data_IF_111314731260
#
_entry.id   IF_111314731260
#
_cell.length_a   1.000
_cell.length_b   1.000
_cell.length_c   1.000
_cell.angle_alpha   90.00
_cell.angle_beta   90.00
_cell.angle_gamma   90.00
#
_symmetry.space_group_name_H-M   'P 1'
#
loop_
_entity.id
_entity.type
_entity.pdbx_description
1 polymer ?
#
# COMPACT_ATOMS: atom_id res chain seq x y z
N UNK A 1 1.16 18.44 -3.89
CA UNK A 1 2.10 18.62 -5.19
C UNK A 1 2.03 16.92 -5.94
N UNK A 2 2.94 15.94 -4.77
CA UNK A 2 2.87 14.68 -5.40
C UNK A 2 1.62 14.11 -6.01
N UNK A 3 0.41 14.00 -5.22
CA UNK A 3 -0.57 13.52 -6.29
C UNK A 3 -1.07 14.29 -7.12
N UNK A 4 -0.83 15.40 -7.44
CA UNK A 4 -1.00 16.62 -8.41
C UNK A 4 -0.03 15.89 -9.28
N UNK A 5 1.08 16.42 -9.38
CA UNK A 5 2.26 15.67 -10.31
C UNK A 5 1.77 14.22 -11.05
N UNK A 6 1.44 13.16 -10.03
CA UNK A 6 1.21 11.90 -10.77
C UNK A 6 -0.11 11.89 -11.52
N UNK A 7 -1.24 12.94 -11.23
CA UNK A 7 -2.40 13.15 -12.01
C UNK A 7 -2.07 14.04 -13.42
N UNK A 8 -1.08 15.06 -13.25
CA UNK A 8 -0.69 15.13 -14.57
C UNK A 8 0.02 14.58 -15.38
N UNK A 9 1.29 13.70 -14.77
CA UNK A 9 1.97 12.77 -15.37
C UNK A 9 0.59 11.53 -16.39
N UNK A 10 0.32 10.94 -15.23
CA UNK A 10 -1.08 10.27 -16.28
C UNK A 10 -1.55 10.74 -17.71
N UNK A 11 -2.07 12.55 -17.14
CA UNK A 11 -3.01 13.13 -18.11
C UNK A 11 -1.93 13.34 -19.67
N UNK A 12 -0.79 12.94 -19.19
CA UNK A 12 0.45 13.03 -20.23
C UNK A 12 1.11 11.92 -20.81
N UNK A 13 0.44 10.55 -20.25
CA UNK A 13 0.78 9.18 -20.97
C UNK A 13 2.12 9.04 -20.05
N UNK A 14 2.12 9.72 -19.00
CA UNK A 14 3.65 9.36 -17.88
C UNK A 14 4.92 9.43 -18.36
N UNK A 15 5.16 10.29 -19.57
CA UNK A 15 6.36 10.15 -20.38
C UNK A 15 7.70 10.97 -19.73
N UNK A 16 7.40 11.17 -17.82
CA UNK A 16 8.59 10.73 -16.90
C UNK A 16 8.67 10.21 -15.73
N UNK A 17 7.53 9.84 -15.71
CA UNK A 17 7.65 8.49 -14.35
C UNK A 17 7.73 6.90 -14.86
N UNK A 18 8.59 6.92 -13.80
CA UNK A 18 9.23 5.56 -14.24
C UNK A 18 8.20 4.48 -13.25
N UNK A 19 7.00 3.78 -13.71
CA UNK A 19 5.96 3.42 -12.67
C UNK A 19 6.75 1.68 -13.00
N UNK A 20 6.99 0.73 -12.10
CA UNK A 20 6.62 -0.39 -11.87
C UNK A 20 5.81 -1.35 -11.22
N UNK A 21 5.40 -2.43 -11.90
CA UNK A 21 4.43 -3.10 -11.53
C UNK A 21 4.44 -3.66 -9.89
N UNK A 22 3.66 -3.48 -8.94
CA UNK A 22 3.40 -4.21 -7.93
C UNK A 22 3.18 -5.77 -7.71
N UNK A 23 4.26 -6.28 -7.51
CA UNK A 23 4.22 -7.48 -7.45
C UNK A 23 3.26 -8.58 -6.12
N UNK A 24 2.93 -9.09 -6.01
CA UNK A 24 2.43 -9.87 -4.67
C UNK A 24 2.95 -11.47 -4.59
N UNK A 25 4.80 -10.85 -3.98
CA UNK A 25 5.66 -11.69 -3.51
C UNK A 25 5.95 -12.13 -2.46
N UNK A 26 6.78 -12.98 -1.54
CA UNK A 26 7.40 -13.17 -0.57
C UNK A 26 8.47 -12.14 -0.46
N UNK A 27 8.43 -10.55 -0.05
CA UNK A 27 9.90 -9.74 -0.11
C UNK A 27 10.86 -10.28 0.69
N UNK A 28 12.13 -10.51 0.10
CA UNK A 28 13.42 -10.91 0.55
C UNK A 28 14.74 -9.80 -0.05
N UNK A 29 15.46 -9.55 0.47
CA UNK A 29 16.68 -9.01 0.03
C UNK A 29 18.02 -10.34 -0.56
N UNK A 30 17.80 -10.37 -1.25
CA UNK A 30 18.85 -11.30 -1.97
C UNK A 30 20.52 -10.74 -2.43
N UNK A 31 21.68 -11.36 -2.05
CA UNK A 31 22.80 -11.41 -2.13
C UNK A 31 23.85 -12.44 -2.56
N UNK A 32 24.64 -11.99 -2.78
CA UNK A 32 25.80 -13.59 -3.52
C UNK A 32 27.11 -13.62 -2.51
N UNK A 33 27.57 -14.04 -2.35
CA UNK A 33 28.49 -13.96 -1.78
C UNK A 33 30.16 -14.96 -2.88
N UNK A 34 30.63 -14.13 -3.53
CA UNK A 34 31.63 -14.81 -4.90
C UNK A 34 33.12 -15.69 -4.04
N UNK A 35 33.34 -15.14 -2.63
CA UNK A 35 33.99 -16.19 -2.49
C UNK A 35 33.46 -17.37 -1.38
N UNK A 36 32.60 -17.51 -1.06
CA UNK A 36 31.64 -18.66 -0.85
C UNK A 36 31.25 -19.13 -1.69
N UNK A 37 30.92 -18.69 -2.50
CA UNK A 37 29.79 -18.99 -3.92
C UNK A 37 28.17 -19.38 -3.36
N UNK A 38 27.99 -18.74 -2.27
CA UNK A 38 26.44 -19.08 -1.82
C UNK A 38 25.99 -17.64 -1.97
N UNK A 39 24.27 -17.98 -2.31
CA UNK A 39 23.68 -16.68 -1.75
C UNK A 39 23.30 -16.61 -0.46
N UNK A 40 22.92 -15.44 -0.35
CA UNK A 40 22.53 -14.94 1.02
C UNK A 40 21.31 -13.89 1.31
N UNK A 41 20.38 -14.38 2.00
CA UNK A 41 19.25 -13.63 2.16
C UNK A 41 19.50 -12.84 3.38
N UNK A 42 18.10 -12.05 3.25
CA UNK A 42 17.88 -11.31 4.73
C UNK A 42 16.50 -10.63 4.71
N UNK A 43 15.76 -10.86 5.45
CA UNK A 43 14.53 -10.78 5.65
C UNK A 43 13.86 -9.96 6.91
N UNK A 44 15.03 -9.51 7.68
CA UNK A 44 15.35 -8.70 9.43
C UNK A 44 16.80 -8.09 9.38
N UNK A 45 16.18 -7.23 10.53
CA UNK A 45 17.50 -6.37 11.03
C UNK A 45 18.69 -7.71 11.58
N UNK A 46 18.20 -9.12 12.19
CA UNK A 46 19.17 -9.68 12.88
C UNK A 46 19.62 -10.47 11.74
N UNK A 47 18.86 -10.65 10.31
CA UNK A 47 19.83 -11.48 9.10
C UNK A 47 20.71 -10.52 8.87
N UNK A 48 20.96 -9.02 9.08
CA UNK A 48 21.34 -8.52 8.17
C UNK A 48 22.81 -8.25 9.02
N UNK A 49 22.70 -8.34 10.30
CA UNK A 49 23.83 -8.48 11.71
C UNK A 49 24.71 -9.73 11.45
N UNK A 50 24.11 -10.91 10.80
CA UNK A 50 24.56 -11.83 10.47
C UNK A 50 25.26 -11.73 9.11
N UNK A 51 25.70 -11.05 8.40
CA UNK A 51 25.95 -10.96 7.29
C UNK A 51 24.85 -11.24 6.39
N UNK A 52 23.88 -11.92 6.52
CA UNK A 52 23.02 -12.81 5.80
C UNK A 52 22.87 -14.18 6.11
N UNK A 53 22.00 -14.98 5.75
CA UNK A 53 21.74 -15.93 6.01
C UNK A 53 21.85 -17.02 4.49
N UNK A 54 22.54 -18.05 4.13
CA UNK A 54 22.42 -19.13 3.67
C UNK A 54 21.31 -19.47 3.44
N UNK A 55 20.98 -20.44 2.04
CA UNK A 55 19.75 -21.32 1.48
C UNK A 55 19.36 -22.04 3.51
N UNK A 56 20.28 -23.25 3.84
CA UNK A 56 20.54 -24.30 5.44
C UNK A 56 20.05 -23.47 6.01
N UNK A 57 20.57 -21.92 6.28
CA UNK A 57 20.28 -21.29 7.36
C UNK A 57 19.15 -20.76 7.57
N UNK A 58 18.68 -19.90 6.80
CA UNK A 58 17.24 -19.77 6.27
C UNK A 58 16.11 -20.31 6.47
N UNK A 59 16.40 -22.10 5.89
CA UNK A 59 15.33 -23.06 5.75
C UNK A 59 15.48 -23.28 8.09
N UNK A 60 16.16 -23.24 8.20
CA UNK A 60 16.69 -23.58 10.19
C UNK A 60 15.96 -22.40 10.78
N UNK A 61 15.75 -21.66 9.88
CA UNK A 61 15.17 -20.24 10.46
C UNK A 61 13.80 -20.13 10.93
N UNK A 62 13.25 -20.79 9.31
CA UNK A 62 12.10 -20.62 9.00
C UNK A 62 11.30 -21.84 10.04
N UNK A 63 12.15 -22.96 10.37
CA UNK A 63 11.71 -23.80 10.82
C UNK A 63 12.00 -24.38 12.46
N UNK A 64 13.08 -24.94 12.64
CA UNK A 64 13.66 -24.85 14.02
C UNK A 64 13.97 -24.11 14.99
N UNK A 65 14.27 -22.99 14.65
CA UNK A 65 14.67 -21.71 15.20
C UNK A 65 13.44 -21.21 15.97
N UNK A 66 12.07 -21.24 15.11
CA UNK A 66 10.94 -21.16 15.53
C UNK A 66 10.15 -21.33 16.76
N UNK A 67 10.42 -23.10 16.64
CA UNK A 67 10.08 -24.22 17.10
C UNK A 67 10.20 -23.90 18.64
N UNK A 68 11.97 -23.86 18.20
CA UNK A 68 13.11 -23.52 20.23
C UNK A 68 12.37 -22.49 20.22
N UNK A 69 12.38 -21.01 19.52
CA UNK A 69 11.37 -19.78 20.25
C UNK A 69 9.87 -19.82 20.44
N UNK A 70 9.30 -21.04 20.88
CA UNK A 70 7.98 -21.02 21.10
C UNK A 70 6.87 -20.68 20.11
N UNK A 71 6.70 -20.41 18.44
CA UNK A 71 6.67 -20.26 17.45
C UNK A 71 6.29 -21.24 16.55
N UNK A 72 5.00 -20.89 15.88
CA UNK A 72 5.15 -22.34 14.76
C UNK A 72 5.80 -22.06 13.72
N UNK A 73 6.61 -22.63 13.28
CA UNK A 73 6.88 -22.94 12.07
C UNK A 73 6.36 -22.26 11.10
N UNK A 74 7.16 -21.67 9.77
CA UNK A 74 6.63 -21.36 8.65
C UNK A 74 5.76 -22.54 8.13
N UNK A 75 4.65 -22.07 7.00
CA UNK A 75 4.58 -23.62 6.24
C UNK A 75 5.58 -23.60 5.18
N UNK A 76 5.86 -25.09 5.17
CA UNK A 76 7.23 -25.83 4.13
C UNK A 76 6.68 -25.21 2.38
N UNK A 77 5.96 -25.32 2.14
CA UNK A 77 5.75 -24.47 0.81
C UNK A 77 6.41 -22.86 0.56
N UNK A 78 6.18 -22.06 1.57
CA UNK A 78 6.87 -20.79 1.26
C UNK A 78 8.28 -20.83 1.76
N UNK A 79 8.78 -22.12 2.44
CA UNK A 79 9.99 -22.51 3.16
C UNK A 79 10.72 -22.88 1.65
N UNK A 80 9.99 -23.55 0.98
CA UNK A 80 10.91 -24.31 0.10
C UNK A 80 10.95 -23.28 -1.16
N UNK A 81 9.66 -22.20 -1.66
CA UNK A 81 9.87 -20.97 -2.25
C UNK A 81 11.13 -20.22 -2.04
N UNK A 82 11.37 -19.79 -0.85
CA UNK A 82 12.72 -19.11 -0.45
C UNK A 82 13.83 -19.65 -1.03
N UNK A 83 13.66 -21.16 -0.64
CA UNK A 83 15.03 -22.52 -0.74
C UNK A 83 15.95 -21.94 -2.44
N UNK A 84 14.21 -22.92 -3.17
CA UNK A 84 14.28 -22.80 -4.95
C UNK A 84 14.80 -21.66 -5.31
N UNK A 85 14.27 -20.51 -4.46
CA UNK A 85 14.40 -18.78 -5.58
C UNK A 85 15.95 -18.36 -5.18
N UNK A 86 16.33 -19.15 -3.92
CA UNK A 86 18.35 -18.83 -3.33
C UNK A 86 19.12 -19.97 -4.52
N UNK A 87 18.33 -20.91 -4.45
CA UNK A 87 19.55 -22.14 -5.27
C UNK A 87 19.43 -21.39 -7.13
N UNK A 88 18.24 -20.93 -7.31
CA UNK A 88 18.14 -20.86 -8.97
C UNK A 88 18.92 -19.09 -9.04
N UNK A 89 18.75 -18.46 -8.18
CA UNK A 89 19.58 -17.40 -7.66
C UNK A 89 20.89 -17.42 -7.61
N UNK A 90 21.67 -18.60 -7.13
CA UNK A 90 23.09 -18.89 -6.59
C UNK A 90 23.73 -19.32 -8.36
N UNK A 91 22.96 -20.14 -8.96
CA UNK A 91 23.69 -20.56 -10.27
C UNK A 91 23.93 -19.65 -11.28
N UNK A 92 23.19 -18.40 -11.34
CA UNK A 92 22.61 -17.37 -12.09
C UNK A 92 24.00 -16.39 -11.81
N UNK A 93 24.24 -16.28 -10.08
CA UNK A 93 25.09 -15.69 -9.73
C UNK A 93 26.52 -15.70 -9.77
N UNK A 94 26.39 -17.01 -9.69
CA UNK A 94 27.71 -17.96 -10.34
C UNK A 94 28.58 -17.33 -11.61
N UNK A 95 27.63 -16.87 -12.75
CA UNK A 95 27.92 -16.26 -14.19
C UNK A 95 28.20 -14.81 -13.79
N UNK A 96 27.97 -14.13 -12.74
CA UNK A 96 28.09 -12.71 -13.33
C UNK A 96 29.23 -12.24 -12.33
N UNK A 97 29.92 -11.05 -12.95
CA UNK A 97 30.92 -10.25 -12.56
C UNK A 97 31.06 -9.78 -11.41
N UNK A 98 31.79 -10.12 -9.92
CA UNK A 98 31.90 -9.95 -8.47
C UNK A 98 31.33 -8.62 -8.13
N UNK A 99 31.17 -7.69 -9.54
CA UNK A 99 30.75 -6.07 -8.77
C UNK A 99 29.86 -6.00 -8.69
N UNK A 100 28.66 -6.99 -9.31
CA UNK A 100 27.36 -6.95 -9.40
C UNK A 100 26.93 -7.30 -7.68
N UNK A 101 28.09 -8.38 -6.79
CA UNK A 101 27.76 -8.39 -5.54
C UNK A 101 28.83 -8.01 -4.39
N UNK A 102 29.77 -7.34 -5.01
CA UNK A 102 30.74 -6.14 -4.06
C UNK A 102 31.36 -5.01 -4.61
N UNK A 103 30.64 -3.83 -3.56
CA UNK A 103 31.04 -2.41 -3.64
C UNK A 103 32.75 -2.34 -3.83
N UNK A 104 33.29 -1.42 -4.63
CA UNK A 104 34.47 -1.14 -4.53
C UNK A 104 35.20 -1.02 -3.25
N UNK A 105 34.44 -0.59 -2.09
CA UNK A 105 34.58 -0.74 -0.82
C UNK A 105 34.82 -2.36 -0.44
N UNK A 106 34.48 -3.28 -0.75
CA UNK A 106 34.63 -4.37 -0.49
C UNK A 106 32.90 -4.52 0.64
N UNK A 107 31.91 -3.83 0.49
CA UNK A 107 30.15 -4.24 1.25
C UNK A 107 29.74 -5.42 0.58
N UNK A 108 29.08 -6.19 1.09
CA UNK A 108 28.37 -6.77 -0.04
C UNK A 108 26.81 -6.44 -0.33
N UNK A 109 26.33 -6.26 -1.61
CA UNK A 109 25.62 -5.55 -2.27
C UNK A 109 24.00 -6.79 -2.11
N UNK A 110 22.83 -7.00 -1.31
CA UNK A 110 21.77 -7.12 -1.40
C UNK A 110 20.21 -6.42 -2.46
N UNK A 111 19.88 -7.09 -3.27
CA UNK A 111 18.60 -6.84 -3.98
C UNK A 111 17.59 -6.58 -3.14
N UNK A 112 16.76 -5.93 -3.58
CA UNK A 112 15.29 -5.81 -3.07
C UNK A 112 14.61 -7.13 -3.98
N UNK A 113 13.99 -7.77 -3.74
CA UNK A 113 13.70 -8.67 -4.49
C UNK A 113 12.25 -9.21 -3.88
N UNK A 114 11.38 -9.92 -4.78
CA UNK A 114 9.80 -10.89 -4.24
C UNK A 114 10.01 -12.34 -4.91
N UNK A 115 9.55 -13.30 -3.92
CA UNK A 115 9.78 -14.61 -4.63
C UNK A 115 7.80 -15.02 -4.82
N UNK A 116 8.20 -15.11 -6.60
CA UNK A 116 6.57 -15.23 -6.73
C UNK A 116 6.39 -17.10 -7.22
N UNK A 117 5.96 -17.75 -6.13
CA UNK A 117 5.72 -19.01 -6.60
C UNK A 117 4.11 -19.69 -6.28
N UNK A 118 3.92 -20.13 -7.15
CA UNK A 118 2.35 -20.62 -6.85
C UNK A 118 2.18 -21.49 -5.56
N UNK A 119 2.96 -22.05 -5.16
CA UNK A 119 3.07 -22.81 -4.16
C UNK A 119 3.06 -21.86 -2.92
N UNK A 120 2.99 -21.18 -2.92
CA UNK A 120 2.87 -19.96 -1.92
C UNK A 120 2.75 -18.49 -2.03
N UNK A 121 1.42 -18.74 -3.04
CA UNK A 121 0.74 -17.30 -3.22
C UNK A 121 0.63 -16.43 -2.38
N UNK A 122 0.18 -15.27 -2.29
CA UNK A 122 -0.56 -14.42 -1.32
C UNK A 122 -1.81 -14.57 -1.74
N UNK A 123 -2.55 -13.14 -2.46
CA UNK A 123 -3.59 -13.11 -3.37
C UNK A 123 -3.70 -13.34 -4.41
N UNK A 124 -2.21 -12.81 -5.60
CA UNK A 124 -2.19 -13.44 -6.58
C UNK A 124 -1.49 -14.78 -6.93
N UNK A 125 -2.36 -15.63 -8.17
CA UNK A 125 -1.51 -17.00 -8.05
C UNK A 125 -0.81 -16.56 -9.46
N UNK A 126 0.48 -16.99 -9.63
CA UNK A 126 1.54 -17.10 -10.09
C UNK A 126 1.71 -18.53 -11.27
N UNK A 127 1.47 -18.40 -12.36
CA UNK A 127 2.06 -19.48 -12.82
C UNK A 127 3.07 -20.49 -12.96
N UNK A 128 4.29 -19.48 -12.87
CA UNK A 128 5.62 -19.82 -12.42
C UNK A 128 6.38 -19.71 -11.10
N UNK A 129 7.07 -20.37 -10.84
CA UNK A 129 8.50 -19.45 -10.28
C UNK A 129 9.10 -18.80 -10.59
N UNK A 130 9.07 -17.48 -10.02
CA UNK A 130 9.77 -16.26 -10.29
C UNK A 130 10.57 -15.48 -9.13
N UNK A 131 11.58 -15.44 -9.48
CA UNK A 131 12.20 -13.79 -8.58
C UNK A 131 12.69 -12.83 -9.00
N UNK A 132 11.54 -11.62 -8.82
CA UNK A 132 11.42 -10.31 -9.09
C UNK A 132 12.03 -9.74 -8.56
N UNK A 133 13.44 -9.01 -8.99
CA UNK A 133 14.15 -8.25 -8.62
C UNK A 133 13.69 -6.53 -8.73
N UNK A 134 13.41 -5.55 -7.88
CA UNK A 134 12.68 -4.40 -7.91
C UNK A 134 14.37 -3.52 -8.66
N UNK A 135 13.61 -2.70 -9.15
CA UNK A 135 14.39 -1.36 -9.60
C UNK A 135 15.06 -0.54 -8.64
N UNK A 136 14.36 -0.78 -7.50
CA UNK A 136 14.93 0.30 -6.27
C UNK A 136 15.03 -0.43 -4.92
N UNK A 137 15.48 0.12 -3.87
CA UNK A 137 15.21 -0.38 -2.78
C UNK A 137 16.66 -1.31 -2.65
N UNK A 138 17.37 -1.15 -3.10
CA UNK A 138 18.85 -2.27 -2.85
C UNK A 138 19.54 -1.56 -2.01
N UNK A 139 20.01 -2.59 -0.92
CA UNK A 139 21.21 -2.57 -0.09
C UNK A 139 22.66 -2.64 -0.44
N UNK A 140 23.47 -2.08 0.70
CA UNK A 140 24.60 -2.54 0.98
C UNK A 140 24.64 -3.22 2.61
N UNK A 141 26.08 -3.85 2.78
CA UNK A 141 25.64 -4.26 4.17
C UNK A 141 27.10 -4.21 4.42
N UNK A 142 26.90 -2.70 5.46
CA UNK A 142 28.04 -2.50 6.61
C UNK A 142 28.01 -3.08 7.62
N UNK A 143 29.30 -2.20 8.61
CA UNK A 143 29.36 -2.74 10.00
C UNK A 143 28.11 -2.50 10.64
N UNK A 144 27.38 -1.91 9.97
CA UNK A 144 26.11 -1.34 11.01
C UNK A 144 24.84 -1.82 11.11
N UNK A 145 24.59 -2.56 9.80
CA UNK A 145 23.75 -3.38 9.01
C UNK A 145 23.28 -2.65 7.47
N UNK A 146 21.88 -2.91 7.24
CA UNK A 146 22.01 -2.78 5.66
C UNK A 146 21.53 -1.17 5.54
N UNK A 147 22.60 -0.65 4.68
CA UNK A 147 22.16 0.43 4.38
C UNK A 147 21.67 0.68 2.48
N UNK A 148 20.85 1.46 2.50
CA UNK A 148 20.20 1.48 1.45
C UNK A 148 20.91 2.52 0.08
N UNK A 149 21.09 2.09 -1.23
CA UNK A 149 21.53 2.99 -2.42
C UNK A 149 20.60 4.51 -2.65
N UNK A 150 21.33 5.76 -2.82
CA UNK A 150 20.20 6.57 -3.48
C UNK A 150 19.26 5.66 -4.76
N UNK A 151 18.52 6.45 -4.73
CA UNK A 151 17.85 6.09 -5.83
C UNK A 151 17.61 5.38 -7.39
N UNK A 152 18.51 6.55 -7.89
CA UNK A 152 19.34 6.63 -9.22
C UNK A 152 20.88 5.50 -9.04
N UNK A 153 21.80 5.31 -8.38
CA UNK A 153 22.27 4.25 -8.13
C UNK A 153 21.73 3.12 -7.84
N UNK A 154 20.62 2.83 -7.34
CA UNK A 154 20.07 1.20 -7.40
C UNK A 154 19.69 1.15 -8.49
N UNK A 155 18.44 2.00 -9.09
CA UNK A 155 18.12 1.92 -10.71
C UNK A 155 19.54 1.78 -12.18
N UNK A 156 20.03 2.21 -11.57
CA UNK A 156 21.55 2.09 -12.55
C UNK A 156 22.14 0.50 -12.46
N UNK A 157 22.04 0.11 -11.13
CA UNK A 157 22.62 -1.52 -10.89
C UNK A 157 21.69 -2.64 -11.63
N UNK A 158 20.46 -2.04 -11.08
CA UNK A 158 19.19 -3.05 -11.75
C UNK A 158 19.20 -2.83 -13.51
N UNK A 159 19.46 -1.75 -14.13
CA UNK A 159 19.30 -1.83 -15.81
C UNK A 159 20.48 -2.46 -15.98
N UNK A 160 21.70 -2.60 -15.63
CA UNK A 160 23.29 -3.40 -15.69
C UNK A 160 22.90 -4.44 -15.51
N UNK A 161 22.68 -4.76 -14.72
CA UNK A 161 21.71 -6.92 -14.04
C UNK A 161 20.72 -7.05 -15.13
N UNK A 162 19.92 -6.47 -14.94
CA UNK A 162 18.88 -6.54 -16.29
C UNK A 162 19.59 -7.16 -17.97
N UNK A 163 20.50 -6.49 -18.48
CA UNK A 163 21.12 -6.22 -19.69
C UNK A 163 21.80 -7.69 -19.36
N UNK A 164 22.35 -8.18 -18.18
CA UNK A 164 23.52 -9.04 -18.28
C UNK A 164 22.36 -10.49 -17.96
N UNK A 165 21.29 -10.32 -17.47
CA UNK A 165 20.31 -11.57 -17.33
C UNK A 165 19.71 -11.70 -18.50
N UNK A 166 19.63 -10.72 -19.52
CA UNK A 166 18.94 -10.81 -20.86
C UNK A 166 20.34 -12.28 -21.78
N UNK A 167 21.19 -11.57 -21.54
CA UNK A 167 22.42 -11.66 -22.35
C UNK A 167 22.75 -13.52 -21.76
N UNK A 168 22.50 -14.20 -20.27
CA UNK A 168 22.55 -15.14 -20.16
C UNK A 168 21.23 -16.04 -20.42
N UNK A 169 20.05 -15.31 -20.52
CA UNK A 169 18.94 -16.33 -20.88
C UNK A 169 19.28 -16.52 -22.25
N UNK A 170 19.77 -15.60 -22.98
CA UNK A 170 19.93 -16.01 -24.80
C UNK A 170 20.93 -17.30 -24.97
N UNK A 171 21.43 -17.32 -23.93
CA UNK A 171 22.67 -18.63 -23.56
C UNK A 171 21.73 -19.69 -23.10
N UNK A 172 21.27 -19.29 -22.14
CA UNK A 172 20.54 -20.64 -21.46
C UNK A 172 19.11 -19.90 -20.95
N UNK A 173 18.00 -20.69 -21.49
CA UNK A 173 16.62 -20.59 -21.25
C UNK A 173 16.24 -20.76 -19.95
N UNK A 174 17.13 -21.81 -19.36
CA UNK A 174 16.73 -22.02 -17.70
C UNK A 174 16.35 -21.22 -16.81
N UNK A 175 17.14 -20.50 -17.20
CA UNK A 175 17.53 -19.15 -16.64
C UNK A 175 16.57 -17.88 -16.03
N UNK A 176 15.35 -18.02 -16.66
CA UNK A 176 14.47 -16.90 -17.00
C UNK A 176 13.45 -17.08 -15.84
N UNK A 177 13.61 -17.62 -14.72
CA UNK A 177 13.20 -17.45 -13.50
C UNK A 177 13.35 -16.48 -12.65
N UNK A 178 14.85 -15.69 -13.09
CA UNK A 178 14.89 -14.73 -12.34
C UNK A 178 14.75 -13.19 -13.37
N UNK A 179 14.36 -12.50 -13.25
CA UNK A 179 13.84 -10.98 -13.97
C UNK A 179 14.10 -9.99 -13.04
N UNK A 180 14.47 -8.49 -13.58
CA UNK A 180 14.10 -7.81 -12.95
C UNK A 180 13.27 -6.88 -13.32
N UNK A 181 12.35 -6.08 -12.45
CA UNK A 181 10.44 -5.41 -12.31
C UNK A 181 11.32 -4.69 -13.89
N UNK A 182 10.03 -4.53 -15.11
CA UNK A 182 10.24 -3.60 -15.87
C UNK A 182 9.74 -2.34 -15.73
N UNK A 183 9.67 -1.25 -15.90
CA UNK A 183 9.23 -0.06 -15.92
C UNK A 183 8.05 -0.39 -16.94
N UNK A 184 6.90 0.06 -16.85
CA UNK A 184 5.23 0.14 -17.20
C UNK A 184 5.48 1.12 -18.22
N UNK A 185 5.70 0.70 -19.65
CA UNK A 185 5.05 1.68 -21.03
C UNK A 185 3.72 1.99 -20.59
N UNK A 186 3.34 3.44 -20.65
CA UNK A 186 2.09 4.18 -20.30
C UNK A 186 1.70 4.44 -21.79
N UNK A 187 2.43 4.68 -23.19
CA UNK A 187 2.41 5.20 -24.28
C UNK A 187 1.22 4.00 -24.71
N UNK A 188 0.34 3.28 -24.00
CA UNK A 188 -0.68 2.45 -24.75
C UNK A 188 -1.91 3.07 -24.22
N UNK A 189 -1.86 3.83 -22.88
CA UNK A 189 -3.10 3.96 -22.36
C UNK A 189 -3.90 5.00 -21.83
N UNK A 190 -3.07 5.73 -24.24
CA UNK A 190 -3.99 6.57 -24.45
C UNK A 190 -5.23 7.26 -24.40
N UNK A 191 -6.22 5.90 -24.23
CA UNK A 191 -7.63 5.63 -24.59
C UNK A 191 -7.95 6.71 -22.68
N UNK A 192 -7.36 6.51 -22.00
CA UNK A 192 -7.76 6.74 -20.66
C UNK A 192 -7.70 8.21 -20.45
N UNK A 193 -6.37 9.15 -21.47
CA UNK A 193 -6.07 10.45 -21.45
C UNK A 193 -7.08 11.07 -20.62
N UNK A 194 -8.08 11.39 -21.22
CA UNK A 194 -9.12 12.31 -20.99
C UNK A 194 -9.71 12.26 -19.83
N UNK A 195 -10.16 10.85 -19.20
CA UNK A 195 -10.17 10.19 -17.46
C UNK A 195 -9.48 11.36 -16.46
N UNK A 196 -8.03 10.69 -16.70
CA UNK A 196 -6.94 11.69 -15.90
C UNK A 196 -6.55 12.96 -15.98
N UNK A 197 -7.57 13.54 -17.71
CA UNK A 197 -7.18 15.29 -17.20
C UNK A 197 -8.49 15.14 -16.44
N UNK A 198 -9.80 15.19 -16.11
CA UNK A 198 -10.68 14.70 -15.60
C UNK A 198 -10.85 15.00 -14.32
N UNK A 199 -10.20 13.74 -13.37
CA UNK A 199 -9.56 13.72 -12.43
C UNK A 199 -8.65 14.66 -12.02
N UNK A 200 -7.70 15.11 -12.77
CA UNK A 200 -6.71 16.04 -12.36
C UNK A 200 -7.21 17.38 -12.31
N UNK A 201 -8.31 17.87 -13.13
CA UNK A 201 -9.21 18.96 -12.93
C UNK A 201 -10.10 18.59 -11.68
N UNK A 202 -10.71 18.09 -11.27
CA UNK A 202 -11.33 17.81 -9.90
C UNK A 202 -10.52 17.78 -8.85
N UNK A 203 -9.05 17.44 -8.70
CA UNK A 203 -8.49 17.54 -7.75
C UNK A 203 -7.71 19.13 -7.85
N UNK A 204 -7.44 19.64 -9.15
CA UNK A 204 -7.26 21.00 -8.73
C UNK A 204 -8.36 22.07 -8.28
N UNK A 205 -9.54 21.95 -8.31
CA UNK A 205 -10.92 22.52 -8.10
C UNK A 205 -11.16 22.05 -6.42
N UNK A 206 -11.32 20.95 -6.26
CA UNK A 206 -11.19 20.50 -4.31
C UNK A 206 -9.94 21.14 -3.61
N UNK A 207 -8.89 21.22 -4.49
CA UNK A 207 -7.41 21.60 -3.54
C UNK A 207 -7.60 23.22 -3.63
N UNK A 208 -8.18 23.99 -4.30
CA UNK A 208 -8.97 25.70 -4.09
C UNK A 208 -6.73 26.39 -3.99
N UNK A 209 -6.96 26.82 -2.39
CA UNK A 209 -5.69 27.91 -2.16
C UNK A 209 -4.51 26.82 -1.48
N UNK A 210 -5.56 25.12 -0.68
CA UNK A 210 -4.62 24.58 -0.33
C UNK A 210 -3.39 23.56 -1.08
N UNK A 211 -1.81 24.03 0.03
CA UNK A 211 -0.89 23.83 -0.97
C UNK A 211 -0.73 22.21 -0.77
N UNK A 212 -0.86 21.31 0.26
CA UNK A 212 -1.05 20.18 0.39
C UNK A 212 -1.99 19.56 0.95
N UNK A 213 -2.46 18.25 1.17
CA UNK A 213 -3.55 17.39 1.45
C UNK A 213 -3.83 17.84 2.97
N UNK A 214 -2.75 17.97 3.59
CA UNK A 214 -3.15 18.39 5.44
C UNK A 214 -3.40 19.49 5.27
N UNK A 215 -3.28 20.88 4.60
CA UNK A 215 -4.45 22.41 4.53
C UNK A 215 -5.58 21.78 4.05
N UNK A 216 -5.56 21.03 2.89
CA UNK A 216 -6.69 20.92 2.05
C UNK A 216 -7.93 20.09 3.29
N UNK A 217 -7.85 18.91 3.82
CA UNK A 217 -8.16 18.38 4.93
C UNK A 217 -8.67 19.25 6.63
N UNK A 218 -7.24 19.52 6.52
CA UNK A 218 -7.38 20.93 7.72
C UNK A 218 -8.84 21.98 7.81
N UNK A 219 -8.57 22.48 6.03
CA UNK A 219 -9.85 23.48 5.77
C UNK A 219 -11.56 23.05 5.74
N UNK A 220 -11.49 21.46 5.28
CA UNK A 220 -12.38 21.10 5.19
C UNK A 220 -13.32 20.38 6.15
N UNK A 221 -12.71 20.36 7.13
CA UNK A 221 -12.53 19.74 8.34
C UNK A 221 -13.21 21.18 8.77
N UNK A 222 -12.65 21.98 9.23
CA UNK A 222 -12.78 23.03 9.93
C UNK A 222 -14.17 24.11 9.32
N UNK A 223 -14.26 24.15 7.81
CA UNK A 223 -15.44 24.73 7.42
C UNK A 223 -16.94 23.62 7.89
N UNK A 224 -16.69 22.27 7.94
CA UNK A 224 -18.08 21.14 8.08
C UNK A 224 -17.57 21.52 9.65
N UNK A 225 -16.81 21.52 10.37
CA UNK A 225 -16.86 21.71 11.86
C UNK A 225 -17.92 23.12 12.60
N UNK A 226 -17.14 24.20 11.47
CA UNK A 226 -17.85 25.34 11.39
C UNK A 226 -19.35 25.82 11.34
N UNK A 227 -20.04 24.85 10.28
CA UNK A 227 -21.03 24.59 9.84
C UNK A 227 -21.92 24.02 10.58
N UNK A 228 -21.30 22.31 11.61
CA UNK A 228 -22.04 22.06 12.54
C UNK A 228 -22.46 22.53 13.75
N UNK A 229 -21.41 23.90 14.24
CA UNK A 229 -21.43 24.41 15.27
C UNK A 229 -22.70 25.41 15.31
N UNK A 230 -22.57 25.88 13.95
CA UNK A 230 -23.39 27.40 13.93
C UNK A 230 -22.70 28.45 14.57
N UNK A 231 -23.20 29.88 14.09
CA UNK A 231 -22.72 30.79 14.68
C UNK A 231 -23.45 31.32 15.94
N UNK A 232 -24.03 30.77 16.57
CA UNK A 232 -24.58 31.11 17.88
C UNK A 232 -23.92 31.52 19.41
N UNK A 233 -22.69 31.44 19.01
CA UNK A 233 -21.67 31.47 19.95
C UNK A 233 -20.69 33.00 19.90
N UNK A 234 -20.26 33.53 21.38
CA UNK A 234 -19.35 34.57 20.94
C UNK A 234 -17.99 34.01 20.12
N UNK A 235 -17.21 35.25 19.42
CA UNK A 235 -16.47 35.12 18.53
C UNK A 235 -15.20 33.98 19.51
N UNK A 236 -15.15 34.25 20.76
CA UNK A 236 -14.33 33.83 21.49
C UNK A 236 -14.69 32.35 21.78
N UNK A 237 -15.43 31.77 22.35
CA UNK A 237 -16.36 30.78 22.76
C UNK A 237 -16.33 30.08 21.16
N UNK A 238 -16.54 30.81 20.42
CA UNK A 238 -16.39 29.72 18.59
C UNK A 238 -15.15 29.25 18.84
N UNK A 239 -14.06 30.18 18.81
CA UNK A 239 -12.74 29.77 18.73
C UNK A 239 -12.11 28.72 19.27
N UNK A 240 -12.61 28.90 20.76
CA UNK A 240 -12.22 27.90 21.56
C UNK A 240 -12.57 26.33 21.30
N UNK A 241 -13.96 26.13 20.77
CA UNK A 241 -15.06 25.44 20.68
C UNK A 241 -14.05 24.63 19.16
N UNK A 242 -13.76 25.34 17.77
CA UNK A 242 -13.26 24.77 17.20
C UNK A 242 -11.85 24.23 17.55
N UNK A 243 -11.12 25.02 17.97
CA UNK A 243 -9.82 24.64 18.05
C UNK A 243 -9.60 23.37 18.91
N UNK A 244 -10.20 23.13 20.05
CA UNK A 244 -10.52 21.88 20.58
C UNK A 244 -10.80 20.71 19.74
N UNK A 245 -11.70 20.70 19.23
CA UNK A 245 -12.73 20.03 17.74
C UNK A 245 -11.65 19.54 16.46
N UNK A 246 -11.13 20.30 16.15
CA UNK A 246 -9.59 20.70 15.00
C UNK A 246 -8.57 19.39 15.87
N UNK A 247 -8.36 19.80 17.33
CA UNK A 247 -7.60 18.86 17.73
C UNK A 247 -7.50 17.50 18.20
N UNK A 248 -9.06 17.27 18.55
CA UNK A 248 -9.50 16.10 18.56
C UNK A 248 -9.40 15.46 17.12
N UNK A 249 -10.01 15.89 15.99
CA UNK A 249 -9.98 15.34 14.96
C UNK A 249 -8.71 15.01 14.13
N UNK A 250 -7.46 15.55 14.41
CA UNK A 250 -6.60 15.23 13.97
C UNK A 250 -5.36 15.08 14.60
N UNK A 251 -5.88 14.52 15.69
CA UNK A 251 -4.69 14.43 17.63
C UNK A 251 -5.30 13.07 18.06
N UNK A 252 -6.38 13.01 17.55
CA UNK A 252 -7.95 11.76 18.61
C UNK A 252 -8.33 12.61 19.89
N UNK A 253 -8.72 11.40 20.56
CA UNK A 253 -9.59 12.10 21.75
C UNK A 253 -8.97 13.22 22.67
N UNK A 254 -9.25 14.02 23.25
CA UNK A 254 -8.78 14.80 24.51
C UNK A 254 -8.97 13.66 25.57
N UNK A 255 -7.61 13.13 26.24
CA UNK A 255 -7.86 12.27 27.06
C UNK A 255 -8.13 12.41 28.68
N UNK A 256 -8.39 14.20 29.23
CA UNK A 256 -8.08 15.19 30.22
C UNK A 256 -9.10 15.82 30.20
N UNK A 257 -10.17 15.54 31.20
CA UNK A 257 -11.11 16.51 31.84
C UNK A 257 -10.73 17.83 31.87
N UNK A 258 -9.81 17.80 31.90
CA UNK A 258 -8.79 19.43 31.99
C UNK A 258 -8.87 20.30 30.38
N UNK A 259 -9.06 19.38 29.53
CA UNK A 259 -8.89 19.93 28.29
C UNK A 259 -10.28 20.06 28.01
N UNK A 260 -10.89 19.54 28.20
CA UNK A 260 -12.77 19.52 27.84
C UNK A 260 -13.60 20.42 28.75
N UNK A 261 -13.10 20.67 29.92
CA UNK A 261 -13.55 21.73 30.95
C UNK A 261 -13.78 23.14 30.65
N UNK A 262 -12.89 23.36 30.29
CA UNK A 262 -12.49 24.68 29.83
C UNK A 262 -13.13 25.48 29.07
N UNK A 263 -13.48 24.52 27.89
CA UNK A 263 -14.24 24.69 26.65
C UNK A 263 -15.95 24.72 26.87
N UNK A 264 -16.00 23.62 27.69
CA UNK A 264 -17.86 23.31 27.94
C UNK A 264 -17.84 24.47 29.11
N UNK A 265 -17.64 25.05 29.90
CA UNK A 265 -17.39 26.08 31.09
C UNK A 265 -17.60 27.48 29.82
N UNK A 266 -17.19 27.93 28.88
CA UNK A 266 -17.56 28.84 28.47
C UNK A 266 -18.63 29.25 27.46
N UNK A 267 -19.66 27.93 27.66
CA UNK A 267 -21.17 27.62 27.20
C UNK A 267 -21.93 28.13 28.01
N UNK A 268 -22.85 29.34 27.91
CA UNK A 268 -23.72 29.51 29.29
C UNK A 268 -25.18 28.33 28.66
N UNK A 269 -25.01 28.32 27.62
CA UNK A 269 -26.30 27.30 27.41
C UNK A 269 -26.47 25.83 27.55
N UNK A 270 -26.63 25.58 28.44
CA UNK A 270 -27.03 23.66 28.87
C UNK A 270 -26.91 23.01 27.55
N UNK A 271 -27.97 23.34 26.79
CA UNK A 271 -28.28 22.10 25.98
C UNK A 271 -26.94 22.78 24.51
N UNK A 272 -26.76 23.84 24.35
CA UNK A 272 -25.36 23.92 23.88
C UNK A 272 -24.22 23.17 23.97
N UNK A 273 -24.39 23.31 25.40
CA UNK A 273 -22.87 22.76 26.35
C UNK A 273 -23.34 20.73 25.91
N UNK A 274 -24.16 20.89 26.06
CA UNK A 274 -24.61 19.06 25.46
C UNK A 274 -24.02 18.64 24.59
N UNK A 275 -24.64 19.45 23.62
CA UNK A 275 -24.47 19.20 22.05
C UNK A 275 -22.41 19.20 21.88
N UNK A 276 -22.14 20.26 22.70
CA UNK A 276 -20.32 20.65 22.12
C UNK A 276 -19.83 19.50 22.88
N UNK A 277 -20.08 19.32 23.85
CA UNK A 277 -19.72 17.89 24.97
C UNK A 277 -19.72 16.49 24.38
N UNK A 278 -20.56 15.98 23.63
CA UNK A 278 -21.08 14.69 22.45
C UNK A 278 -19.72 14.82 21.64
N UNK A 279 -19.63 16.46 21.02
CA UNK A 279 -18.52 16.18 20.13
C UNK A 279 -16.86 15.86 20.58
N UNK A 280 -16.91 16.45 21.46
CA UNK A 280 -16.18 16.51 22.31
C UNK A 280 -15.50 15.13 23.20
N UNK A 281 -16.46 14.04 23.02
CA UNK A 281 -16.37 13.06 24.11
C UNK A 281 -16.49 11.75 23.47
N UNK A 282 -17.44 11.59 22.21
CA UNK A 282 -17.78 10.81 21.04
C UNK A 282 -16.91 10.62 20.11
N UNK A 283 -16.63 9.71 20.01
CA UNK A 283 -15.54 9.54 18.64
C UNK A 283 -16.96 9.48 17.03
N UNK A 284 -17.59 9.20 16.93
CA UNK A 284 -18.62 8.89 15.98
C UNK A 284 -19.04 10.34 15.52
N UNK A 285 -19.25 11.35 15.91
CA UNK A 285 -19.60 12.85 15.39
C UNK A 285 -18.25 13.27 14.73
N UNK A 286 -17.42 13.26 15.27
CA UNK A 286 -15.91 14.15 14.95
C UNK A 286 -15.71 12.93 13.51
N UNK A 287 -15.67 11.67 13.89
CA UNK A 287 -15.17 10.82 12.54
C UNK A 287 -16.09 11.31 11.21
N UNK A 288 -17.36 10.83 11.51
CA UNK A 288 -18.45 11.55 10.70
C UNK A 288 -17.90 13.03 9.90
N UNK A 289 -17.66 14.38 10.83
CA UNK A 289 -17.15 15.60 9.95
C UNK A 289 -15.69 15.32 8.96
N UNK A 290 -14.86 14.33 10.21
CA UNK A 290 -13.59 13.87 9.37
C UNK A 290 -13.96 13.22 7.79
N UNK A 291 -14.69 12.15 7.79
CA UNK A 291 -15.50 11.12 6.87
C UNK A 291 -15.75 12.13 5.55
N UNK A 292 -16.54 12.86 5.99
CA UNK A 292 -16.98 13.49 4.90
C UNK A 292 -16.30 14.66 4.32
N UNK A 293 -15.27 15.32 5.00
CA UNK A 293 -14.39 16.20 4.74
C UNK A 293 -13.11 15.48 3.81
N UNK A 294 -13.02 13.88 3.78
CA UNK A 294 -11.94 13.41 2.98
C UNK A 294 -12.63 12.74 1.67
N UNK A 295 -14.14 12.73 1.96
CA UNK A 295 -15.42 11.75 1.29
C UNK A 295 -14.60 12.46 -0.78
N UNK A 296 -14.32 13.60 -1.05
CA UNK A 296 -14.17 14.21 -2.29
C UNK A 296 -13.22 13.71 -2.78
N UNK A 297 -11.94 14.18 -1.90
CA UNK A 297 -10.65 13.60 -2.44
C UNK A 297 -10.45 11.80 -2.33
N UNK A 298 -11.35 10.90 -1.68
CA UNK A 298 -11.40 9.92 -1.84
C UNK A 298 -11.79 9.38 -2.78
N UNK A 299 -12.74 9.90 -3.54
CA UNK A 299 -13.66 9.75 -4.79
C UNK A 299 -12.58 10.01 -5.74
N UNK A 300 -12.29 10.99 -5.70
CA UNK A 300 -11.38 11.24 -6.90
C UNK A 300 -10.09 10.05 -7.05
N UNK A 301 -9.65 10.22 -5.89
CA UNK A 301 -8.52 8.87 -6.24
C UNK A 301 -8.74 7.49 -6.39
N UNK A 302 -9.66 7.26 -5.78
CA UNK A 302 -10.74 5.92 -6.40
C UNK A 302 -10.92 5.71 -7.60
N UNK A 303 -11.48 7.14 -8.28
CA UNK A 303 -11.90 6.98 -9.75
C UNK A 303 -10.82 6.74 -10.68
N UNK A 304 -9.61 7.84 -10.09
CA UNK A 304 -8.42 7.41 -11.29
C UNK A 304 -7.56 5.97 -10.97
N UNK A 305 -7.51 5.55 -10.06
CA UNK A 305 -7.06 4.14 -9.60
C UNK A 305 -8.05 3.42 -10.53
N UNK A 306 -9.33 3.43 -10.44
CA UNK A 306 -9.88 2.51 -10.90
C UNK A 306 -9.72 2.23 -12.55
N UNK A 307 -9.76 3.79 -12.99
CA UNK A 307 -9.30 4.05 -14.52
C UNK A 307 -7.77 3.65 -14.85
N UNK A 308 -6.80 3.60 -13.98
CA UNK A 308 -5.54 3.53 -13.83
C UNK A 308 -5.70 2.02 -14.28
N UNK A 309 -6.36 1.24 -13.60
CA UNK A 309 -6.43 -0.39 -12.87
C UNK A 309 -6.80 -0.65 -14.52
N UNK A 310 -7.90 -0.04 -14.93
CA UNK A 310 -8.78 -0.73 -16.42
C UNK A 310 -7.64 -1.03 -17.69
N UNK A 311 -6.60 0.70 -17.45
CA UNK A 311 -5.89 0.81 -18.62
C UNK A 311 -4.87 -0.16 -18.27
N UNK A 312 -4.25 -0.57 -17.18
CA UNK A 312 -3.31 -1.33 -17.08
C UNK A 312 -3.78 -2.92 -17.44
N UNK A 313 -4.68 -3.60 -16.74
CA UNK A 313 -5.39 -4.35 -17.40
C UNK A 313 -5.79 -4.86 -18.87
N UNK A 314 -6.21 -3.90 -19.61
CA UNK A 314 -6.09 -3.77 -20.96
C UNK A 314 -5.27 -3.78 -21.92
N UNK A 315 -4.09 -2.99 -21.60
CA UNK A 315 -2.79 -2.82 -21.99
C UNK A 315 -1.68 -3.52 -22.11
N UNK A 316 -1.07 -4.41 -21.13
CA UNK A 316 -0.05 -4.31 -20.19
C UNK A 316 -0.25 -6.31 -20.33
N UNK A 317 1.34 -6.95 -20.89
CA UNK A 317 1.68 -7.84 -20.12
C UNK A 317 2.22 -7.59 -18.75
N UNK A 318 1.36 -8.59 -18.05
CA UNK A 318 2.45 -8.58 -16.71
C UNK A 318 3.45 -9.62 -16.79
N UNK A 319 4.60 -8.98 -15.98
CA UNK A 319 5.86 -9.34 -16.55
C UNK A 319 6.38 -11.15 -15.56
N UNK A 320 5.42 -11.13 -14.55
CA UNK A 320 5.30 -12.58 -13.58
C UNK A 320 4.82 -13.90 -14.40
N UNK A 321 4.60 -13.34 -15.20
CA UNK A 321 3.66 -15.15 -15.76
C UNK A 321 2.11 -15.12 -15.40
N UNK A 322 1.40 -14.21 -15.12
CA UNK A 322 -0.06 -14.07 -14.72
C UNK A 322 -0.75 -14.39 -16.19
N UNK A 323 -1.11 -15.16 -16.21
CA UNK A 323 -2.56 -15.66 -17.02
C UNK A 323 -3.46 -14.21 -17.10
N UNK A 324 -3.34 -13.32 -17.60
CA UNK A 324 -4.61 -12.34 -17.95
C UNK A 324 -5.61 -12.78 -17.83
N UNK A 325 -6.28 -13.64 -18.24
CA UNK A 325 -7.34 -14.62 -18.39
C UNK A 325 -7.53 -15.30 -16.78
N UNK A 326 -6.31 -15.75 -16.13
CA UNK A 326 -7.03 -16.03 -14.35
C UNK A 326 -6.76 -14.54 -13.66
N UNK A 327 -6.43 -13.53 -14.11
CA UNK A 327 -6.71 -12.39 -13.28
C UNK A 327 -7.80 -11.73 -13.78
N UNK A 328 -8.13 -11.64 -14.82
CA UNK A 328 -9.67 -11.07 -15.27
C UNK A 328 -10.36 -12.41 -14.97
N UNK A 329 -10.80 -13.47 -14.37
CA UNK A 329 -11.34 -14.38 -13.65
C UNK A 329 -11.50 -13.89 -12.45
N UNK A 330 -10.09 -13.65 -11.75
CA UNK A 330 -10.35 -13.47 -10.30
C UNK A 330 -11.07 -12.61 -9.74
N UNK A 331 -10.32 -11.22 -10.67
CA UNK A 331 -11.19 -10.03 -10.39
C UNK A 331 -12.62 -9.84 -11.00
N UNK A 332 -12.94 -10.96 -11.75
CA UNK A 332 -14.47 -10.80 -11.89
C UNK A 332 -15.29 -11.58 -10.72
N UNK A 333 -14.38 -12.51 -10.17
CA UNK A 333 -15.06 -13.07 -9.13
C UNK A 333 -15.08 -12.60 -7.97
N UNK A 334 -14.15 -11.59 -7.87
CA UNK A 334 -14.38 -11.03 -6.48
C UNK A 334 -15.06 -9.75 -6.96
N UNK A 335 -15.55 -8.90 -8.12
CA UNK A 335 -16.62 -7.83 -8.46
C UNK A 335 -17.75 -8.43 -8.31
N UNK A 336 -17.90 -9.90 -7.99
CA UNK A 336 -19.47 -10.95 -8.21
C UNK A 336 -19.56 -10.95 -7.15
N UNK A 337 -18.50 -10.86 -6.22
CA UNK A 337 -18.43 -11.23 -4.51
C UNK A 337 -19.28 -10.27 -3.57
N UNK A 338 -18.28 -9.19 -4.31
CA UNK A 338 -18.39 -7.31 -4.21
C UNK A 338 -20.12 -7.16 -4.50
N UNK A 339 -20.53 -8.00 -5.32
CA UNK A 339 -21.87 -7.44 -5.85
C UNK A 339 -22.49 -8.81 -5.68
N UNK A 340 -22.73 -9.46 -4.71
CA UNK A 340 -23.09 -10.68 -3.85
C UNK A 340 -25.01 -9.75 -3.80
N UNK A 341 -25.93 -10.43 -4.46
CA UNK A 341 -27.14 -9.21 -4.11
C UNK A 341 -27.63 -9.36 -2.72
N UNK A 342 -27.15 -10.77 -2.14
CA UNK A 342 -27.95 -10.60 -0.70
C UNK A 342 -27.05 -10.02 0.47
N UNK A 343 -25.42 -9.73 -0.03
CA UNK A 343 -24.90 -8.05 0.77
C UNK A 343 -25.71 -7.09 0.07
N UNK A 344 -25.41 -6.86 -0.83
CA UNK A 344 -26.51 -5.44 -1.12
C UNK A 344 -27.91 -5.53 -0.78
N UNK A 345 -28.74 -6.57 -0.92
CA UNK A 345 -29.99 -6.06 -0.03
C UNK A 345 -29.53 -6.11 1.31
N UNK A 346 -28.65 -6.54 2.04
CA UNK A 346 -28.23 -5.97 3.41
C UNK A 346 -28.13 -4.62 3.46
N UNK A 347 -27.27 -4.49 2.75
CA UNK A 347 -26.82 -2.74 2.77
C UNK A 347 -27.65 -1.55 2.40
N UNK A 348 -28.80 -1.71 1.07
CA UNK A 348 -29.69 -1.29 0.80
C UNK A 348 -30.83 -0.91 1.96
N UNK A 349 -30.89 -2.00 2.78
CA UNK A 349 -32.08 -2.29 3.93
C UNK A 349 -31.49 -1.67 5.02
N UNK A 350 -30.15 -1.65 5.44
CA UNK A 350 -29.83 -1.07 6.18
C UNK A 350 -29.65 1.10 5.85
N UNK A 351 -29.53 1.04 5.11
CA UNK A 351 -28.92 2.78 4.24
C UNK A 351 -30.99 3.30 4.63
N UNK A 352 -31.99 2.36 3.88
CA UNK A 352 -33.32 2.51 3.81
C UNK A 352 -33.44 3.10 5.99
N UNK A 353 -33.23 2.31 6.57
CA UNK A 353 -33.45 2.20 8.18
C UNK A 353 -33.00 3.90 8.31
N UNK A 354 -31.99 3.91 8.17
CA UNK A 354 -31.24 5.05 8.84
C UNK A 354 -31.92 6.53 7.91
N UNK A 355 -31.97 6.18 6.52
CA UNK A 355 -32.73 7.24 6.07
C UNK A 355 -34.69 7.53 6.30
N UNK A 356 -35.03 6.27 7.41
CA UNK A 356 -36.11 6.40 7.77
C UNK A 356 -36.27 6.71 9.07
N UNK A 357 -34.77 7.18 9.42
CA UNK A 357 -34.83 8.05 10.54
C UNK A 357 -34.72 7.05 12.03
N UNK A 358 -34.34 5.80 11.85
CA UNK A 358 -33.31 4.35 12.63
C UNK A 358 -31.98 5.18 13.04
N UNK A 359 -31.52 5.20 14.40
CA UNK A 359 -30.31 5.02 14.82
C UNK A 359 -29.43 4.68 14.19
N UNK A 360 -28.05 5.08 13.89
CA UNK A 360 -27.04 5.06 13.16
C UNK A 360 -26.42 3.56 13.90
N UNK A 361 -26.21 3.83 15.21
CA UNK A 361 -25.47 2.74 15.61
C UNK A 361 -26.42 1.76 16.06
N UNK A 362 -27.57 1.65 15.84
CA UNK A 362 -28.28 0.57 16.17
C UNK A 362 -28.74 -0.43 14.91
N UNK A 363 -28.15 0.53 13.35
CA UNK A 363 -28.36 -0.23 12.20
C UNK A 363 -27.40 -0.85 12.29
N UNK A 364 -26.08 0.37 12.41
CA UNK A 364 -24.40 -0.51 12.38
C UNK A 364 -24.08 -1.61 13.67
N UNK A 365 -25.15 -1.89 14.36
CA UNK A 365 -24.75 -3.00 15.36
C UNK A 365 -25.64 -4.30 14.90
N UNK A 366 -26.19 -4.31 13.80
CA UNK A 366 -26.93 -5.55 13.29
C UNK A 366 -25.92 -6.37 12.59
N UNK A 367 -25.48 -7.77 13.25
CA UNK A 367 -24.36 -8.42 12.97
C UNK A 367 -24.65 -8.98 11.37
N UNK A 368 -25.46 -8.83 10.65
CA UNK A 368 -25.73 -9.26 9.27
C UNK A 368 -25.55 -8.19 8.24
N UNK A 369 -24.88 -6.87 9.02
CA UNK A 369 -24.71 -5.61 8.43
C UNK A 369 -23.48 -5.97 8.10
N UNK A 370 -22.96 -5.95 9.48
CA UNK A 370 -21.17 -5.96 10.10
C UNK A 370 -20.58 -7.25 9.38
N UNK A 371 -21.08 -8.38 9.46
CA UNK A 371 -20.60 -9.42 8.06
C UNK A 371 -20.49 -9.10 6.85
N UNK A 372 -21.36 -8.00 6.46
CA UNK A 372 -22.00 -8.13 4.92
C UNK A 372 -20.48 -6.83 4.52
N UNK A 373 -20.46 -5.79 5.14
CA UNK A 373 -19.25 -5.27 5.20
C UNK A 373 -17.75 -5.55 5.84
N UNK A 374 -17.46 -6.12 6.41
CA UNK A 374 -16.55 -7.11 6.13
C UNK A 374 -16.56 -7.85 5.14
N UNK A 375 -17.04 -8.82 4.53
CA UNK A 375 -16.52 -9.51 3.43
C UNK A 375 -16.73 -8.62 2.33
N UNK A 376 -17.25 -7.44 2.27
CA UNK A 376 -16.85 -6.47 0.98
C UNK A 376 -15.47 -5.78 1.04
N UNK A 377 -15.46 -5.48 2.83
CA UNK A 377 -14.01 -4.47 2.90
C UNK A 377 -12.52 -5.76 2.80
N UNK A 378 -12.99 -6.91 3.19
CA UNK A 378 -11.87 -8.60 2.65
C UNK A 378 -11.99 -8.45 1.46
N UNK A 379 -12.78 -8.24 0.65
CA UNK A 379 -12.43 -8.42 -0.87
C UNK A 379 -12.35 -7.15 -1.35
N UNK A 380 -12.47 -6.14 -0.99
CA UNK A 380 -11.40 -5.02 -1.70
C UNK A 380 -10.17 -5.18 -1.14
N UNK A 381 -9.71 -5.83 0.38
CA UNK A 381 -8.41 -5.45 0.43
C UNK A 381 -7.63 -6.60 -0.34
N UNK A 382 -8.59 -7.66 -0.88
CA UNK A 382 -8.19 -8.53 -2.16
C UNK A 382 -7.78 -8.55 -3.41
N UNK A 383 -7.87 -6.90 -3.49
CA UNK A 383 -8.01 -6.68 -5.10
C UNK A 383 -6.78 -5.94 -5.02
#
# INVERSE_FOLDING_TARGET
DQMRGMFDAASKGFPKLKVTEKTDGQNIAIGYDPESGQTLAVRNKSHALAGGLDKESLKRYFTTDRLEAGKPPTPMNVVDSFYDAMQNFERVAHSLPPEFFITPEGERIFYNAEVMDPRSANVVDYDTQVLLIHRVGHKRLTSTGLVSFEASAAEQRSIELENRLQELQAASPEISTIKVNAIVDFTDFIEKKEAYRAAANELRVLQGSAKTVGEYLENAILDRLSSTIGTNYSEETRQLILKALMRFATKGMPRVKAEINPVLDSIPDPKKQALIKDFLTKRAPIKAVVDGAMHPLMMIVHNFATDLLEGFISGYTLQADVSLEKLRKKIGAKARELSDPADLSILRTSLAKIHGGQDVDDVLSDEALEAALERITTSIEGL
#
